data_IF_244632273716
#
_entry.id   IF_244632273716
#
_cell.length_a   1.000
_cell.length_b   1.000
_cell.length_c   1.000
_cell.angle_alpha   90.00
_cell.angle_beta   90.00
_cell.angle_gamma   90.00
#
_symmetry.space_group_name_H-M   'P 1'
#
loop_
_entity.id
_entity.type
_entity.pdbx_description
1 polymer ?
#
# COMPACT_ATOMS: atom_id res chain seq x y z
N UNK A 1 -30.81 -69.19 -4.96
CA UNK A 1 -29.65 -69.88 -3.82
C UNK A 1 -28.40 -69.08 -4.12
N UNK A 2 -28.11 -68.60 -2.92
CA UNK A 2 -27.01 -67.90 -2.58
C UNK A 2 -25.84 -67.45 -3.53
N UNK A 3 -25.09 -66.60 -3.75
CA UNK A 3 -24.10 -65.78 -2.99
C UNK A 3 -23.51 -64.93 -3.92
N UNK A 4 -23.24 -63.78 -2.61
CA UNK A 4 -21.65 -63.07 -2.67
C UNK A 4 -22.23 -61.58 -2.91
N UNK A 5 -21.15 -60.51 -2.26
CA UNK A 5 -20.19 -61.05 -0.78
C UNK A 5 -19.77 -59.34 -0.20
N UNK A 6 -19.73 -59.38 0.87
CA UNK A 6 -19.00 -58.01 1.51
C UNK A 6 -17.90 -57.76 0.95
N UNK A 7 -17.73 -56.83 0.34
CA UNK A 7 -16.50 -56.02 0.29
C UNK A 7 -16.37 -54.74 1.42
N UNK A 8 -15.45 -55.27 2.34
CA UNK A 8 -14.79 -54.26 3.32
C UNK A 8 -14.30 -53.13 2.57
N UNK A 9 -14.15 -51.76 2.38
CA UNK A 9 -13.48 -51.21 1.74
C UNK A 9 -12.82 -50.37 3.39
N UNK A 10 -11.40 -50.95 3.42
CA UNK A 10 -10.37 -50.13 4.45
C UNK A 10 -10.61 -48.65 4.26
N UNK A 11 -10.65 -47.87 5.51
CA UNK A 11 -10.10 -46.44 5.52
C UNK A 11 -8.60 -46.65 5.49
N UNK A 12 -8.01 -45.81 4.24
CA UNK A 12 -6.44 -45.78 4.47
C UNK A 12 -6.46 -44.33 4.81
N UNK A 13 -5.92 -44.38 6.08
CA UNK A 13 -6.11 -43.28 6.68
C UNK A 13 -4.39 -42.58 5.85
N UNK A 14 -4.47 -41.88 5.26
CA UNK A 14 -3.23 -41.52 4.75
C UNK A 14 -3.07 -39.86 5.61
N UNK A 15 -2.22 -40.54 6.78
CA UNK A 15 -1.26 -39.43 7.17
C UNK A 15 -0.73 -38.53 6.16
N UNK A 16 -1.16 -37.54 6.14
CA UNK A 16 -0.54 -35.95 5.35
C UNK A 16 0.03 -35.34 6.19
N UNK A 17 1.33 -35.56 6.35
CA UNK A 17 2.77 -35.28 6.96
C UNK A 17 2.75 -34.16 5.64
N UNK A 18 1.89 -33.31 6.10
CA UNK A 18 2.63 -31.36 5.60
C UNK A 18 3.67 -31.25 6.47
N UNK A 19 4.50 -31.40 7.03
CA UNK A 19 5.56 -30.73 7.41
C UNK A 19 6.24 -29.92 6.23
N UNK A 20 5.70 -28.57 6.00
CA UNK A 20 5.75 -28.12 5.21
C UNK A 20 6.21 -26.07 5.98
N UNK A 21 6.96 -26.22 6.96
CA UNK A 21 7.57 -25.42 7.70
C UNK A 21 8.33 -25.51 6.61
N UNK A 22 8.27 -24.07 5.38
CA UNK A 22 8.87 -23.25 4.77
C UNK A 22 9.35 -22.23 5.85
N UNK A 23 10.28 -22.28 6.10
CA UNK A 23 10.83 -21.40 6.82
C UNK A 23 11.61 -20.44 6.01
N UNK A 24 11.64 -20.40 4.72
CA UNK A 24 11.93 -19.16 3.83
C UNK A 24 12.46 -17.65 4.45
N UNK A 25 12.69 -17.85 5.18
CA UNK A 25 14.12 -16.68 6.22
C UNK A 25 14.93 -16.73 4.53
N UNK A 26 14.24 -16.53 3.24
CA UNK A 26 14.93 -15.66 2.37
C UNK A 26 15.23 -14.35 3.46
N UNK A 27 16.29 -13.67 3.55
CA UNK A 27 16.53 -12.54 3.72
C UNK A 27 16.09 -11.67 2.77
N UNK A 28 14.61 -11.25 3.10
CA UNK A 28 14.13 -10.13 2.13
C UNK A 28 15.42 -9.06 2.04
N UNK A 29 15.89 -8.96 1.08
CA UNK A 29 17.39 -8.17 0.81
C UNK A 29 16.61 -6.61 0.91
N UNK A 30 16.79 -5.76 2.60
CA UNK A 30 15.97 -4.90 2.84
C UNK A 30 16.42 -4.11 1.82
N UNK A 31 15.64 -3.81 0.74
CA UNK A 31 15.37 -2.91 -0.30
C UNK A 31 15.85 -1.30 0.92
N UNK A 32 17.04 -0.76 0.20
CA UNK A 32 17.50 0.16 1.38
C UNK A 32 17.03 1.19 0.19
N UNK A 33 16.18 2.33 1.13
CA UNK A 33 15.30 3.68 0.90
C UNK A 33 16.51 4.73 0.52
N UNK A 34 16.20 5.55 -0.20
CA UNK A 34 16.74 7.19 -0.19
C UNK A 34 17.61 6.92 0.77
N UNK A 35 18.77 7.38 1.38
CA UNK A 35 19.27 8.49 2.53
C UNK A 35 18.54 8.12 3.66
N UNK A 36 18.43 6.27 3.87
CA UNK A 36 18.15 6.32 5.66
C UNK A 36 16.14 6.48 5.94
N UNK A 37 15.40 6.25 4.11
CA UNK A 37 14.33 6.66 4.91
C UNK A 37 13.61 4.78 4.61
N UNK A 38 12.41 4.85 5.66
CA UNK A 38 11.73 3.51 5.62
C UNK A 38 11.07 2.90 4.50
N UNK A 39 10.88 1.61 3.76
CA UNK A 39 10.23 1.07 3.49
C UNK A 39 8.72 1.38 3.91
N UNK A 40 7.38 2.06 3.34
CA UNK A 40 6.40 2.13 3.81
C UNK A 40 5.17 1.18 3.19
N UNK A 41 5.59 0.87 2.01
CA UNK A 41 4.30 0.16 1.06
C UNK A 41 5.30 -0.32 -0.09
N UNK A 42 4.95 -1.15 -0.61
CA UNK A 42 4.56 -1.74 -1.81
C UNK A 42 3.26 -1.48 -2.74
N UNK A 43 2.90 -0.71 -3.58
CA UNK A 43 1.96 -0.83 -4.73
C UNK A 43 1.92 -2.54 -5.27
N UNK A 44 0.60 -2.41 -5.80
CA UNK A 44 0.64 -3.84 -6.86
C UNK A 44 1.53 -3.88 -7.95
N UNK A 45 1.79 -2.63 -8.59
CA UNK A 45 2.01 -2.70 -9.87
C UNK A 45 4.29 -2.61 -9.42
N UNK A 46 4.41 -2.14 -8.24
CA UNK A 46 5.89 -2.58 -7.61
C UNK A 46 6.23 -1.36 -7.50
N UNK A 47 5.72 -0.10 -7.32
CA UNK A 47 6.15 1.22 -6.96
C UNK A 47 6.27 0.90 -5.35
N UNK A 48 7.07 1.85 -5.15
CA UNK A 48 7.49 2.10 -3.56
C UNK A 48 7.65 3.08 -2.90
N UNK A 49 6.75 2.87 -1.71
CA UNK A 49 6.78 4.27 -0.90
C UNK A 49 7.76 4.50 -0.04
N UNK A 50 8.31 5.45 0.09
CA UNK A 50 9.54 5.73 1.05
C UNK A 50 8.70 6.59 1.89
N UNK A 51 9.41 6.61 3.54
CA UNK A 51 8.79 7.46 4.32
C UNK A 51 10.09 7.60 5.65
N UNK A 52 9.75 9.03 5.30
CA UNK A 52 10.82 9.77 6.86
C UNK A 52 10.32 10.33 7.65
N UNK A 53 10.57 11.19 8.86
CA UNK A 53 9.90 12.11 9.78
C UNK A 53 11.30 12.45 10.30
N UNK A 54 11.10 13.71 10.35
CA UNK A 54 12.24 14.62 11.05
C UNK A 54 11.84 14.72 12.70
N UNK A 55 12.49 14.09 13.67
CA UNK A 55 12.17 14.47 14.93
C UNK A 55 12.06 15.77 15.97
N UNK A 56 13.25 17.13 14.96
CA UNK A 56 13.38 18.26 15.33
C UNK A 56 11.63 18.81 15.07
N UNK A 57 11.47 18.93 13.97
CA UNK A 57 10.25 19.52 12.79
C UNK A 57 9.03 18.88 12.96
N UNK A 58 9.08 17.59 13.34
CA UNK A 58 7.62 16.85 13.19
C UNK A 58 7.03 16.83 11.64
N UNK A 59 7.71 17.38 10.46
CA UNK A 59 7.59 17.32 8.93
C UNK A 59 7.98 15.34 8.62
N UNK A 60 7.00 15.52 7.82
CA UNK A 60 6.41 13.93 7.12
C UNK A 60 7.12 14.24 5.37
N UNK A 61 8.64 13.03 4.81
CA UNK A 61 8.63 13.47 3.80
C UNK A 61 8.53 12.13 3.52
N UNK A 62 7.83 12.28 2.18
CA UNK A 62 7.30 10.71 1.17
C UNK A 62 7.96 10.38 -0.37
N UNK A 63 8.56 9.86 -0.74
CA UNK A 63 8.98 9.78 -1.96
C UNK A 63 8.20 8.38 -2.54
N UNK A 64 7.81 8.61 -3.18
CA UNK A 64 7.30 7.46 -4.73
C UNK A 64 8.14 6.84 -5.74
N UNK A 65 9.00 5.86 -5.89
CA UNK A 65 9.59 4.99 -6.78
C UNK A 65 8.93 4.26 -7.73
N UNK A 66 9.25 4.23 -8.96
CA UNK A 66 8.98 2.99 -9.82
C UNK A 66 9.56 1.43 -9.27
N UNK A 67 9.13 0.26 -9.83
CA UNK A 67 10.07 -0.76 -9.62
C UNK A 67 11.48 -0.53 -10.06
N UNK A 68 11.74 0.44 -11.16
CA UNK A 68 13.26 0.13 -11.20
C UNK A 68 14.16 1.25 -10.49
N UNK A 69 13.85 2.14 -9.50
CA UNK A 69 13.84 2.80 -8.67
C UNK A 69 14.39 3.96 -9.03
N UNK A 70 13.54 4.33 -10.14
CA UNK A 70 13.11 5.94 -10.76
C UNK A 70 12.19 6.56 -9.94
N UNK A 71 12.27 7.83 -9.51
CA UNK A 71 11.42 8.61 -8.87
C UNK A 71 10.29 9.31 -9.51
N UNK A 72 9.35 9.10 -8.56
CA UNK A 72 7.86 9.41 -9.57
C UNK A 72 7.31 10.65 -9.04
N UNK A 73 7.39 10.83 -7.56
CA UNK A 73 6.84 12.16 -7.01
C UNK A 73 7.54 12.16 -5.19
N UNK A 74 7.21 13.44 -4.76
CA UNK A 74 7.25 13.21 -3.75
C UNK A 74 6.40 14.28 -2.71
N UNK A 75 6.17 14.67 -1.20
CA UNK A 75 5.61 15.25 -0.76
C UNK A 75 6.22 15.22 0.44
N UNK A 76 6.50 16.73 1.27
CA UNK A 76 6.99 17.11 1.90
C UNK A 76 5.93 18.30 3.07
N UNK A 77 5.36 17.55 4.43
CA UNK A 77 4.83 18.57 4.93
C UNK A 77 4.60 18.27 6.30
N UNK A 78 3.93 18.89 7.24
CA UNK A 78 2.97 18.88 8.28
C UNK A 78 1.31 18.40 7.66
N UNK A 79 1.30 16.83 7.85
CA UNK A 79 0.04 16.69 7.36
C UNK A 79 -1.19 17.20 8.10
N UNK A 80 -2.37 17.55 7.70
CA UNK A 80 -2.84 16.79 6.41
C UNK A 80 -2.79 17.17 5.40
N UNK A 81 -1.74 16.74 4.65
CA UNK A 81 -1.44 17.10 3.10
C UNK A 81 -1.91 15.90 1.73
N UNK A 82 -2.34 16.44 1.10
CA UNK A 82 -2.04 16.01 -0.88
C UNK A 82 -1.25 16.41 -1.74
N UNK A 83 0.01 15.46 -2.23
CA UNK A 83 0.59 16.10 -2.87
C UNK A 83 0.15 15.21 -4.40
N UNK A 84 0.13 15.76 -5.25
CA UNK A 84 -0.56 15.33 -6.83
C UNK A 84 0.94 15.71 -7.79
N UNK A 85 1.85 14.91 -7.97
CA UNK A 85 3.64 15.58 -8.34
C UNK A 85 3.87 14.46 -9.95
N UNK A 86 4.93 14.84 -10.46
CA UNK A 86 5.53 13.97 -11.51
C UNK A 86 6.34 14.82 -12.62
N UNK A 87 7.38 14.84 -12.78
CA UNK A 87 8.10 15.76 -13.58
C UNK A 87 7.26 16.24 -14.87
N UNK A 88 6.96 15.46 -15.58
CA UNK A 88 6.17 15.78 -17.01
C UNK A 88 4.95 15.40 -17.04
N UNK A 89 4.06 14.90 -15.54
CA UNK A 89 2.59 14.39 -15.77
C UNK A 89 2.53 14.23 -14.03
N UNK A 90 1.51 14.05 -13.40
CA UNK A 90 0.85 13.75 -12.64
C UNK A 90 0.86 12.13 -12.38
N UNK A 91 2.09 10.97 -11.82
CA UNK A 91 2.24 10.49 -11.60
C UNK A 91 1.98 9.33 -10.37
N UNK A 92 1.97 10.25 -9.40
CA UNK A 92 1.72 9.47 -8.02
C UNK A 92 1.11 10.87 -7.79
N UNK A 93 0.02 10.07 -6.60
CA UNK A 93 -0.76 10.71 -5.43
C UNK A 93 0.01 10.42 -4.24
N UNK A 94 0.56 11.33 -3.19
CA UNK A 94 1.11 10.83 -1.71
C UNK A 94 -0.14 11.76 -0.81
N UNK A 95 -0.26 11.12 0.15
CA UNK A 95 -1.24 11.81 1.35
C UNK A 95 -0.25 11.34 2.47
N UNK A 96 -0.45 12.50 3.27
CA UNK A 96 -0.02 12.48 4.61
C UNK A 96 -1.72 13.02 5.35
N UNK A 97 -1.94 11.85 6.14
CA UNK A 97 -3.71 12.13 6.28
C UNK A 97 -3.70 12.28 7.87
N UNK A 98 -4.66 12.76 8.44
CA UNK A 98 -5.24 12.81 9.62
C UNK A 98 -5.23 11.77 10.50
N UNK A 99 -4.55 11.87 12.24
CA UNK A 99 -4.57 10.35 12.64
C UNK A 99 -5.91 9.86 12.71
N UNK A 100 -5.96 8.53 12.44
CA UNK A 100 -7.16 7.98 12.51
C UNK A 100 -7.54 7.35 11.12
N UNK A 101 -7.19 8.25 10.05
CA UNK A 101 -7.57 7.52 8.63
C UNK A 101 -7.27 6.58 8.76
N UNK A 102 -8.00 5.34 8.12
CA UNK A 102 -8.14 4.06 7.65
C UNK A 102 -7.60 3.71 5.89
N UNK A 103 -8.92 4.50 5.17
CA UNK A 103 -8.58 4.60 3.79
C UNK A 103 -9.21 5.64 2.87
N UNK A 104 -8.20 5.49 1.88
CA UNK A 104 -7.90 7.17 0.78
C UNK A 104 -8.52 6.83 -0.33
N UNK A 105 -9.42 7.83 -1.14
CA UNK A 105 -10.03 6.81 -2.40
C UNK A 105 -9.63 7.99 -2.99
N UNK A 106 -9.13 8.46 -4.32
CA UNK A 106 -8.86 8.97 -5.23
C UNK A 106 -9.60 9.32 -6.44
N UNK A 107 -10.70 10.23 -7.16
CA UNK A 107 -11.40 10.17 -8.40
C UNK A 107 -10.65 11.03 -9.13
N UNK A 108 -10.11 10.33 -9.88
CA UNK A 108 -9.03 10.86 -11.16
C UNK A 108 -9.57 10.64 -12.80
N UNK A 109 -10.22 11.83 -13.03
CA UNK A 109 -10.78 11.69 -14.33
C UNK A 109 -11.49 11.10 -14.04
N UNK A 110 -12.88 10.89 -13.69
CA UNK A 110 -13.60 9.77 -13.39
C UNK A 110 -13.44 8.95 -12.92
N UNK A 111 -12.29 7.97 -12.88
CA UNK A 111 -11.94 6.54 -12.44
C UNK A 111 -11.47 7.10 -10.66
N UNK A 112 -12.42 6.08 -9.76
CA UNK A 112 -12.23 5.81 -8.77
C UNK A 112 -10.60 5.17 -8.61
N UNK A 113 -9.86 5.28 -8.04
CA UNK A 113 -8.42 4.80 -7.34
C UNK A 113 -8.15 4.83 -5.78
N UNK A 114 -8.20 3.33 -5.22
CA UNK A 114 -8.03 3.41 -3.56
C UNK A 114 -6.75 3.40 -3.97
N UNK A 115 -5.78 4.57 -2.97
CA UNK A 115 -4.46 4.45 -2.33
C UNK A 115 -4.17 3.62 -1.49
N UNK A 116 -2.94 3.37 -1.67
CA UNK A 116 -2.40 2.11 -0.40
C UNK A 116 -1.71 2.73 0.58
N UNK A 117 -2.29 2.09 1.63
CA UNK A 117 -1.92 2.75 2.89
C UNK A 117 -0.20 2.26 3.29
N UNK A 118 0.68 3.27 3.78
CA UNK A 118 1.76 2.83 4.64
C UNK A 118 1.14 2.06 6.09
N UNK A 119 2.05 0.43 5.80
CA UNK A 119 2.12 -0.07 6.88
C UNK A 119 3.67 -0.35 7.80
N UNK A 120 4.67 0.01 7.16
CA UNK A 120 5.66 0.69 8.39
C UNK A 120 5.70 1.75 8.60
N UNK A 121 4.30 2.76 9.26
CA UNK A 121 4.94 4.08 10.12
C UNK A 121 4.82 3.90 11.53
N UNK A 122 5.23 4.80 12.15
CA UNK A 122 5.06 4.16 14.18
C UNK A 122 3.71 5.04 14.23
N UNK A 123 3.13 4.53 15.00
CA UNK A 123 1.72 4.42 15.46
C UNK A 123 1.14 6.35 15.95
N UNK A 124 2.09 6.81 16.39
CA UNK A 124 2.25 7.95 16.70
C UNK A 124 2.54 9.30 15.79
N UNK A 125 3.17 8.75 14.28
CA UNK A 125 3.17 9.06 13.02
C UNK A 125 1.62 9.48 12.31
N UNK A 126 1.47 9.94 11.34
CA UNK A 126 0.02 11.00 10.33
C UNK A 126 0.18 9.34 9.62
N UNK A 127 -0.99 8.80 9.47
CA UNK A 127 -1.28 7.85 8.34
C UNK A 127 -0.85 8.23 6.99
N UNK A 128 -0.39 7.31 6.36
CA UNK A 128 0.14 7.97 4.71
C UNK A 128 -0.52 6.97 3.67
N UNK A 129 -0.82 7.49 2.74
CA UNK A 129 -1.58 6.69 1.46
C UNK A 129 -0.21 7.26 -0.06
N UNK A 130 -0.61 6.44 -1.07
CA UNK A 130 0.12 6.44 -2.04
C UNK A 130 -0.76 5.79 -3.07
N UNK A 131 -0.67 6.50 -3.93
CA UNK A 131 -1.51 5.42 -5.66
C UNK A 131 -0.42 5.97 -7.06
N UNK A 132 0.23 5.35 -7.40
CA UNK A 132 0.50 5.65 -9.03
C UNK A 132 -0.77 5.97 -10.17
N UNK A 133 -0.47 7.36 -10.27
CA UNK A 133 -1.58 7.82 -11.22
C UNK A 133 -1.88 7.59 -12.39
N UNK A 134 -2.87 7.17 -13.31
CA UNK A 134 -2.59 6.39 -14.76
C UNK A 134 -2.41 8.41 -15.25
N UNK A 135 -2.38 8.32 -16.73
CA UNK A 135 -2.11 9.30 -17.83
C UNK A 135 -3.50 10.53 -17.32
N UNK A 136 -3.02 11.45 -17.28
CA UNK A 136 -4.80 12.72 -16.92
C UNK A 136 -5.31 12.95 -18.35
N UNK A 137 -6.92 12.87 -18.34
CA UNK A 137 -7.19 13.19 -19.76
C UNK A 137 -7.83 14.49 -20.14
N UNK A 138 -7.99 14.34 -21.00
CA UNK A 138 -8.89 16.25 -21.45
C UNK A 138 -9.72 16.70 -20.65
N UNK A 139 -10.74 15.76 -19.91
CA UNK A 139 -12.14 16.48 -19.34
C UNK A 139 -11.78 15.62 -17.81
N UNK A 140 -12.65 16.46 -17.05
CA UNK A 140 -12.92 16.10 -15.65
C UNK A 140 -11.92 16.88 -14.95
N UNK A 141 -11.37 16.64 -13.58
CA UNK A 141 -10.47 16.71 -12.79
C UNK A 141 -10.17 15.63 -11.77
N UNK A 142 -9.67 15.82 -10.37
CA UNK A 142 -9.16 15.00 -9.55
C UNK A 142 -9.97 15.93 -8.20
N UNK A 143 -10.22 14.85 -7.43
CA UNK A 143 -10.42 14.52 -6.00
C UNK A 143 -10.14 13.64 -4.82
N UNK A 144 -10.05 13.95 -3.62
CA UNK A 144 -9.53 12.76 -2.79
C UNK A 144 -10.22 13.03 -1.60
N UNK A 145 -11.04 11.75 -1.24
CA UNK A 145 -11.51 11.62 0.24
C UNK A 145 -10.81 10.59 0.91
N UNK A 146 -10.46 11.12 2.12
CA UNK A 146 -9.59 9.92 3.17
C UNK A 146 -10.92 10.11 4.67
N UNK A 147 -11.28 8.63 4.46
CA UNK A 147 -11.38 8.28 5.55
C UNK A 147 -11.41 7.05 6.89
N UNK A 148 -11.96 7.62 7.99
CA UNK A 148 -12.01 6.40 8.64
C UNK A 148 -12.43 5.07 9.21
N UNK A 149 -12.46 4.40 9.96
CA UNK A 149 -12.57 2.95 10.13
C UNK A 149 -13.93 3.15 10.04
N UNK A 150 -14.78 3.93 10.82
CA UNK A 150 -15.76 4.13 10.21
C UNK A 150 -16.89 4.41 8.90
N UNK A 151 -15.72 4.42 7.65
CA UNK A 151 -16.10 5.08 6.46
C UNK A 151 -16.49 6.70 6.97
N UNK A 152 -16.08 7.62 7.88
CA UNK A 152 -16.32 9.61 7.79
C UNK A 152 -15.45 9.49 7.27
N UNK A 153 -15.31 10.32 6.17
CA UNK A 153 -14.77 11.38 5.60
C UNK A 153 -13.70 12.48 6.47
N UNK A 154 -12.53 11.95 6.66
CA UNK A 154 -11.77 12.88 7.73
C UNK A 154 -10.87 14.17 6.84
N UNK A 155 -10.84 13.83 5.69
CA UNK A 155 -10.39 15.18 4.85
C UNK A 155 -10.81 14.80 3.19
N UNK A 156 -10.76 15.77 2.96
CA UNK A 156 -11.32 16.27 1.68
C UNK A 156 -10.70 17.16 0.38
N UNK A 157 -10.20 17.03 -0.74
CA UNK A 157 -9.63 18.03 -1.19
C UNK A 157 -10.21 17.77 -2.76
#
# INVERSE_FOLDING_TARGET
MRRTAMLATIVVAATVALAGCSSGGGDEEQVQGPHGYTLSARSPEGSLLWWDRSPESGLTDLILEDPDGRFLASCLGAGPLLCVAGPDAAKGALVIAPAGAERAVMTWYGQEIELTRGENVPDDAPPVFVGVMPPAQAEGGYSLQVLDGAGTVVMSQ
#
